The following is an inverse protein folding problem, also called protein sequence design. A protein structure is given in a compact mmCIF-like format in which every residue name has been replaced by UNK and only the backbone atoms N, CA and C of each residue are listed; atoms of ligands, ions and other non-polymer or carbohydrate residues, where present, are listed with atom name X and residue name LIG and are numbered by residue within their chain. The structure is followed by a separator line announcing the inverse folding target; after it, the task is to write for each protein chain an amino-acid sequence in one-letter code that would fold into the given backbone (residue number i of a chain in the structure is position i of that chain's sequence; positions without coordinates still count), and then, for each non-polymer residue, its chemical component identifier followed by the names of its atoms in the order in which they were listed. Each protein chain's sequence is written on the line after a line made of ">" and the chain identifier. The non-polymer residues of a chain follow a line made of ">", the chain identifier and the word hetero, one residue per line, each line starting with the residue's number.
data_IF_263970229979
#
_entry.id   IF_263970229979
#
_cell.length_a   1.000
_cell.length_b   1.000
_cell.length_c   1.000
_cell.angle_alpha   90.00
_cell.angle_beta   90.00
_cell.angle_gamma   90.00
#
_symmetry.space_group_name_H-M   'P 1'
#
loop_
_entity.id
_entity.type
_entity.pdbx_description
1 polymer ?
#
# COMPACT_ATOMS: atom_id res chain seq x y z
N UNK A 1 44.04 14.18 -37.14
CA UNK A 1 42.95 15.01 -36.15
C UNK A 1 43.53 16.33 -35.57
N UNK A 2 42.81 17.49 -35.39
CA UNK A 2 43.03 19.27 -34.99
C UNK A 2 42.52 19.30 -33.55
N UNK A 3 43.58 20.01 -32.52
CA UNK A 3 43.12 20.14 -31.60
C UNK A 3 42.33 20.45 -30.94
N UNK A 4 41.23 21.07 -31.61
CA UNK A 4 39.54 21.29 -31.90
C UNK A 4 38.72 20.11 -32.02
N UNK A 5 39.36 18.72 -32.84
CA UNK A 5 38.11 18.11 -33.34
C UNK A 5 38.42 17.48 -31.63
N UNK A 6 39.52 17.22 -31.32
CA UNK A 6 39.96 16.43 -29.83
C UNK A 6 39.09 16.72 -28.47
N UNK A 7 38.93 18.73 -28.57
CA UNK A 7 38.38 18.83 -27.92
C UNK A 7 36.89 18.82 -27.76
N UNK A 8 36.66 19.29 -29.11
CA UNK A 8 35.23 18.39 -29.25
C UNK A 8 34.21 17.54 -29.04
N UNK A 9 35.06 16.18 -29.22
CA UNK A 9 34.97 14.93 -28.93
C UNK A 9 35.06 14.52 -27.34
N UNK A 10 35.64 15.31 -26.49
CA UNK A 10 35.79 15.17 -25.18
C UNK A 10 34.78 15.94 -24.66
N UNK A 11 34.29 16.93 -24.82
CA UNK A 11 33.36 18.00 -24.68
C UNK A 11 31.49 16.98 -24.41
N UNK A 12 32.04 16.58 -26.07
CA UNK A 12 30.86 15.69 -26.31
C UNK A 12 30.67 14.04 -25.34
N UNK A 13 31.92 13.85 -25.29
CA UNK A 13 31.81 12.18 -24.54
C UNK A 13 31.75 12.58 -23.31
N UNK A 14 31.89 14.03 -22.58
CA UNK A 14 31.70 14.32 -21.16
C UNK A 14 30.31 14.81 -20.60
N UNK A 15 29.11 15.09 -21.93
CA UNK A 15 27.90 15.92 -22.06
C UNK A 15 27.02 14.76 -21.98
N UNK A 16 27.45 13.89 -22.93
CA UNK A 16 26.63 12.25 -23.03
C UNK A 16 26.45 11.32 -22.10
N UNK A 17 28.12 11.59 -21.23
CA UNK A 17 28.40 11.12 -19.86
C UNK A 17 27.39 11.39 -18.81
N UNK A 18 27.32 12.51 -18.69
CA UNK A 18 26.48 13.45 -17.95
C UNK A 18 25.20 13.17 -17.46
N UNK A 19 24.66 13.43 -19.78
CA UNK A 19 23.60 13.05 -19.40
C UNK A 19 22.83 11.70 -18.99
N UNK A 20 23.95 10.68 -19.28
CA UNK A 20 23.65 9.41 -19.66
C UNK A 20 23.24 9.03 -17.50
N UNK A 21 24.75 9.74 -17.14
CA UNK A 21 24.17 10.05 -15.77
C UNK A 21 23.55 10.38 -15.03
N UNK A 22 22.85 11.46 -15.80
CA UNK A 22 21.64 12.32 -14.74
C UNK A 22 20.29 11.24 -15.47
N UNK A 23 20.23 10.97 -16.30
CA UNK A 23 19.18 9.69 -16.57
C UNK A 23 19.08 8.55 -16.10
N UNK A 24 20.42 8.15 -15.37
CA UNK A 24 20.50 6.78 -14.42
C UNK A 24 20.25 6.85 -12.92
N UNK A 25 20.51 8.25 -12.27
CA UNK A 25 20.87 8.38 -11.23
C UNK A 25 19.71 9.76 -10.53
N UNK A 26 19.18 10.65 -11.86
CA UNK A 26 18.20 11.61 -11.66
C UNK A 26 16.64 10.47 -10.96
N UNK A 27 15.58 11.35 -10.28
CA UNK A 27 14.52 10.94 -9.86
C UNK A 27 14.06 10.23 -11.29
N UNK A 28 13.03 9.73 -11.07
CA UNK A 28 12.45 8.44 -12.37
C UNK A 28 11.29 9.82 -12.58
N UNK A 29 10.66 9.65 -14.24
CA UNK A 29 9.88 10.23 -14.49
C UNK A 29 8.36 10.74 -13.61
N UNK A 30 8.43 9.67 -12.62
CA UNK A 30 6.97 8.92 -11.77
C UNK A 30 7.75 10.19 -10.44
N UNK A 31 9.19 10.34 -9.95
CA UNK A 31 9.50 11.11 -9.17
C UNK A 31 9.20 12.21 -9.33
N UNK A 32 9.98 12.57 -10.40
CA UNK A 32 9.49 13.74 -10.86
C UNK A 32 8.47 14.63 -11.17
N UNK A 33 7.33 13.69 -11.06
CA UNK A 33 6.25 14.58 -11.66
C UNK A 33 5.12 14.02 -10.32
N UNK A 34 5.90 13.77 -9.17
CA UNK A 34 5.09 12.68 -7.79
C UNK A 34 4.10 14.13 -7.26
N UNK A 35 4.70 15.38 -6.89
CA UNK A 35 3.60 16.07 -6.20
C UNK A 35 2.93 16.45 -7.25
N UNK A 36 3.29 16.93 -8.30
CA UNK A 36 2.19 17.34 -9.45
C UNK A 36 1.03 16.17 -9.34
N UNK A 37 1.26 14.93 -9.65
CA UNK A 37 0.14 13.98 -9.47
C UNK A 37 -0.70 13.67 -8.52
N UNK A 38 0.37 13.70 -7.30
CA UNK A 38 -0.60 13.56 -5.90
C UNK A 38 -1.67 15.15 -5.48
N UNK A 39 -0.96 15.78 -6.09
CA UNK A 39 -2.31 17.36 -6.10
C UNK A 39 -3.69 16.68 -6.59
N UNK A 40 -3.75 15.98 -6.93
CA UNK A 40 -5.01 15.46 -7.49
C UNK A 40 -5.82 14.51 -6.56
N UNK A 41 -5.25 14.10 -4.95
CA UNK A 41 -5.57 13.59 -3.94
C UNK A 41 -4.84 14.57 -2.69
N UNK A 42 -5.84 15.39 -2.98
CA UNK A 42 -5.49 16.53 -1.65
C UNK A 42 -5.30 16.11 -0.15
N UNK A 43 -5.65 14.79 0.41
CA UNK A 43 -4.74 13.97 1.65
C UNK A 43 -3.65 13.47 1.30
N UNK A 44 -3.25 13.06 0.38
CA UNK A 44 -2.16 12.15 0.46
C UNK A 44 -1.12 13.79 0.34
N UNK A 45 -1.63 14.61 -0.71
CA UNK A 45 -0.71 15.78 -1.30
C UNK A 45 -0.26 16.66 -0.05
N UNK A 46 -1.23 16.87 0.94
CA UNK A 46 -1.08 17.28 2.56
C UNK A 46 -0.31 16.50 3.36
N UNK A 47 -0.37 14.85 2.98
CA UNK A 47 0.62 14.56 4.18
C UNK A 47 2.58 14.92 3.51
N UNK A 48 2.24 14.22 2.19
CA UNK A 48 3.40 14.39 1.75
C UNK A 48 4.02 15.62 1.95
N UNK A 49 3.31 16.69 2.05
CA UNK A 49 3.96 17.87 1.96
C UNK A 49 4.01 18.05 3.69
N UNK A 50 3.74 17.48 5.16
CA UNK A 50 3.82 17.70 5.94
C UNK A 50 4.78 16.91 6.62
N UNK A 51 5.08 15.72 6.06
CA UNK A 51 5.59 14.33 6.54
C UNK A 51 6.93 14.28 5.36
N UNK A 52 7.85 14.30 5.36
CA UNK A 52 9.14 14.18 4.43
C UNK A 52 9.40 12.07 4.31
N UNK A 53 9.05 11.93 5.57
CA UNK A 53 9.38 10.41 5.47
C UNK A 53 8.07 9.54 5.35
N UNK A 54 7.05 10.43 5.11
CA UNK A 54 6.21 9.54 4.71
C UNK A 54 5.77 9.87 2.93
N UNK A 55 6.35 11.10 2.68
CA UNK A 55 6.48 11.36 1.34
C UNK A 55 6.92 10.29 0.40
N UNK A 56 8.32 9.64 1.24
CA UNK A 56 9.03 9.00 0.47
C UNK A 56 9.01 7.29 0.26
N UNK A 57 7.68 7.06 1.47
CA UNK A 57 6.93 5.74 1.57
C UNK A 57 5.82 5.72 0.47
N UNK A 58 5.16 7.05 0.35
CA UNK A 58 4.28 6.99 -0.65
C UNK A 58 4.96 7.33 -2.02
N UNK A 59 5.87 7.76 -2.45
CA UNK A 59 6.42 7.95 -3.40
C UNK A 59 6.84 6.77 -3.59
N UNK A 60 8.12 6.01 -2.92
CA UNK A 60 7.72 4.57 -3.51
C UNK A 60 7.27 3.30 -3.51
N UNK A 61 5.87 3.02 -2.95
CA UNK A 61 4.74 2.22 -3.29
C UNK A 61 4.26 2.30 -4.32
N UNK A 62 3.57 3.99 -4.45
CA UNK A 62 2.87 4.29 -5.61
C UNK A 62 3.68 4.40 -6.90
N UNK A 63 4.89 4.60 -6.75
CA UNK A 63 5.80 4.31 -8.21
C UNK A 63 5.80 2.64 -8.50
N UNK A 64 6.62 2.14 -7.68
CA UNK A 64 6.39 0.56 -7.86
C UNK A 64 4.94 -0.22 -8.79
N UNK A 65 3.50 0.24 -7.58
CA UNK A 65 2.09 0.31 -8.39
C UNK A 65 2.38 0.78 -9.82
N UNK A 66 2.80 1.77 -10.11
CA UNK A 66 2.55 2.73 -11.50
C UNK A 66 2.95 1.84 -12.49
N UNK A 67 4.45 1.59 -12.37
CA UNK A 67 5.19 0.51 -13.02
C UNK A 67 4.27 -0.68 -13.40
N UNK A 68 3.84 -1.34 -12.67
CA UNK A 68 3.48 -2.43 -12.80
C UNK A 68 1.45 -2.58 -13.66
N UNK A 69 1.07 -1.42 -13.51
CA UNK A 69 -0.46 -1.10 -13.66
C UNK A 69 -0.35 0.45 -13.85
N UNK A 70 0.46 1.15 -14.20
CA UNK A 70 -0.24 2.82 -14.19
C UNK A 70 -0.89 3.43 -13.11
N UNK A 71 -1.59 4.76 -13.50
CA UNK A 71 -2.39 5.36 -12.22
C UNK A 71 -3.86 4.55 -11.47
N UNK A 72 -4.41 3.50 -12.16
CA UNK A 72 -5.51 3.27 -11.04
C UNK A 72 -4.61 2.10 -10.71
N UNK A 73 -3.24 1.65 -10.89
CA UNK A 73 -2.67 0.63 -9.37
C UNK A 73 -1.83 1.96 -8.48
N UNK A 74 -1.41 2.61 -8.95
CA UNK A 74 -0.57 3.66 -7.77
C UNK A 74 -2.03 4.35 -6.98
N UNK A 75 -3.11 4.78 -7.47
CA UNK A 75 -4.35 4.84 -6.52
C UNK A 75 -4.53 4.20 -5.72
N UNK A 76 -5.02 2.77 -6.28
CA UNK A 76 -5.06 1.31 -5.50
C UNK A 76 -4.27 1.39 -4.13
N UNK A 77 -3.14 1.34 -4.11
CA UNK A 77 -2.23 1.60 -3.18
C UNK A 77 -2.22 2.81 -2.33
N UNK A 78 -2.01 3.90 -3.17
CA UNK A 78 -2.56 5.32 -2.18
C UNK A 78 -3.58 5.07 -1.12
N UNK A 79 -5.11 4.94 -1.82
CA UNK A 79 -5.88 4.87 -0.94
C UNK A 79 -5.86 3.40 0.29
N UNK A 80 -5.26 2.02 -0.12
CA UNK A 80 -5.10 1.67 0.45
C UNK A 80 -4.00 2.23 2.25
N UNK A 81 -3.11 3.02 1.17
CA UNK A 81 -2.11 3.46 2.80
C UNK A 81 -3.44 4.35 3.17
N UNK A 82 -4.30 5.30 3.00
CA UNK A 82 -4.83 5.92 3.79
C UNK A 82 -6.26 5.24 4.28
N UNK A 83 -6.33 3.98 3.70
CA UNK A 83 -7.34 3.05 4.41
C UNK A 83 -6.85 2.61 6.20
N UNK A 84 -5.63 1.98 6.04
CA UNK A 84 -4.78 1.08 6.74
C UNK A 84 -4.76 2.09 8.13
N UNK A 85 -4.59 3.55 8.56
CA UNK A 85 -3.93 4.35 9.34
C UNK A 85 -5.67 4.68 9.79
N UNK A 86 -6.32 4.50 9.28
CA UNK A 86 -7.77 4.82 10.06
C UNK A 86 -8.11 3.17 10.71
N UNK A 87 -8.13 2.64 9.73
CA UNK A 87 -8.72 1.13 10.39
C UNK A 87 -7.40 0.62 11.72
N UNK A 88 -6.04 1.36 11.60
CA UNK A 88 -5.23 0.87 12.71
C UNK A 88 -5.76 1.60 14.64
N UNK A 89 -7.17 2.39 14.48
CA UNK A 89 -8.16 2.49 15.30
C UNK A 89 -9.39 1.65 15.10
N UNK A 90 -9.44 1.14 14.77
CA UNK A 90 -10.80 0.47 14.68
C UNK A 90 -11.10 -0.56 15.53
N UNK A 91 -12.34 -1.22 15.45
CA UNK A 91 -12.72 -2.22 16.44
C UNK A 91 -12.55 -3.36 16.42
N UNK A 92 -12.26 -4.89 17.13
CA UNK A 92 -12.12 -6.24 16.63
C UNK A 92 -13.48 -6.66 15.57
N UNK A 93 -14.23 -6.07 15.47
CA UNK A 93 -15.70 -6.61 14.79
C UNK A 93 -15.08 -6.05 13.56
N UNK A 94 -15.04 -5.16 13.21
CA UNK A 94 -14.83 -4.23 12.04
C UNK A 94 -13.46 -4.85 10.87
N UNK A 95 -12.27 -5.14 12.21
CA UNK A 95 -11.40 -5.45 11.33
C UNK A 95 -11.44 -6.57 11.40
N UNK A 96 -12.04 -7.90 12.33
CA UNK A 96 -12.05 -9.14 11.49
C UNK A 96 -13.61 -8.96 10.07
N UNK A 97 -14.50 -8.33 10.40
CA UNK A 97 -14.97 -8.13 9.06
C UNK A 97 -14.26 -8.03 7.94
N UNK A 98 -12.91 -6.72 7.78
CA UNK A 98 -12.03 -6.40 6.48
C UNK A 98 -11.70 -7.89 6.13
N UNK A 99 -11.27 -8.62 7.52
CA UNK A 99 -10.08 -9.90 6.94
C UNK A 99 -10.76 -10.85 6.32
N UNK A 100 -12.23 -10.71 6.56
CA UNK A 100 -12.99 -12.07 6.41
C UNK A 100 -13.40 -11.87 5.38
N UNK A 101 -13.63 -10.81 4.73
CA UNK A 101 -14.23 -10.26 3.29
C UNK A 101 -12.61 -10.39 2.40
N UNK A 102 -11.45 -9.71 2.54
CA UNK A 102 -10.38 -9.82 1.75
C UNK A 102 -9.79 -11.29 1.92
N UNK A 103 -10.47 -12.47 2.53
CA UNK A 103 -10.00 -13.80 2.55
C UNK A 103 -10.86 -14.50 1.27
N UNK A 104 -12.26 -13.84 1.43
CA UNK A 104 -13.25 -14.01 0.70
C UNK A 104 -12.70 -13.81 -0.93
N UNK A 105 -12.85 -12.67 -1.07
CA UNK A 105 -12.07 -12.22 -2.63
C UNK A 105 -10.69 -12.84 -2.72
N UNK A 106 -9.93 -13.22 -1.98
CA UNK A 106 -8.51 -13.78 -2.17
C UNK A 106 -8.89 -15.48 -2.96
N UNK A 107 -9.93 -15.89 -2.04
CA UNK A 107 -10.22 -17.12 -2.62
C UNK A 107 -10.95 -17.14 -4.07
N UNK A 108 -11.49 -16.14 -4.46
CA UNK A 108 -12.57 -15.85 -5.58
C UNK A 108 -11.22 -15.87 -6.77
N UNK A 109 -10.41 -14.95 -6.03
CA UNK A 109 -9.34 -14.60 -7.14
C UNK A 109 -8.16 -15.52 -7.36
N UNK A 110 -8.53 -16.45 -6.18
CA UNK A 110 -7.39 -17.66 -7.22
C UNK A 110 -7.33 -18.08 -8.42
N UNK A 111 -8.52 -18.16 -8.76
CA UNK A 111 -8.60 -19.22 -10.39
C UNK A 111 -7.38 -18.02 -11.19
N UNK A 112 -7.22 -16.96 -10.80
CA UNK A 112 -6.83 -15.84 -11.99
C UNK A 112 -5.75 -15.36 -10.75
N UNK A 113 -4.51 -15.71 -10.95
CA UNK A 113 -3.14 -15.69 -10.53
C UNK A 113 -2.79 -14.00 -10.57
N UNK A 114 -2.73 -13.92 -11.79
CA UNK A 114 -2.28 -12.49 -12.37
C UNK A 114 -3.27 -11.24 -11.74
N UNK A 115 -4.88 -11.90 -11.96
CA UNK A 115 -6.15 -10.77 -10.88
C UNK A 115 -5.19 -10.79 -9.30
N UNK A 116 -4.86 -11.90 -8.92
CA UNK A 116 -4.75 -11.63 -7.23
C UNK A 116 -4.03 -11.36 -7.10
N UNK A 117 -3.04 -10.92 -7.42
CA UNK A 117 -1.31 -10.41 -7.84
C UNK A 117 -1.93 -8.93 -7.93
N UNK A 118 -2.52 -8.43 -8.62
CA UNK A 118 -2.65 -7.17 -9.04
C UNK A 118 -3.71 -6.56 -7.78
N UNK A 119 -4.39 -7.67 -7.34
CA UNK A 119 -5.44 -6.79 -6.01
C UNK A 119 -4.20 -6.97 -4.78
N UNK A 120 -3.35 -7.85 -4.60
CA UNK A 120 -2.40 -7.44 -3.36
C UNK A 120 -1.91 -6.45 -3.36
N UNK A 121 -1.32 -6.20 -4.57
CA UNK A 121 -0.19 -4.57 -5.18
C UNK A 121 -1.24 -3.13 -4.84
N UNK A 122 -2.50 -3.57 -5.48
CA UNK A 122 -3.44 -2.38 -5.52
C UNK A 122 -4.39 -2.39 -5.37
N UNK A 123 -5.33 -3.44 -4.49
CA UNK A 123 -6.73 -3.52 -4.44
C UNK A 123 -7.55 -3.50 -5.40
N UNK A 124 -8.62 -3.36 -5.05
CA UNK A 124 -9.94 -3.32 -6.31
C UNK A 124 -9.54 -2.41 -7.67
N UNK A 125 -8.99 -1.19 -7.08
CA UNK A 125 -8.75 -0.11 -8.15
C UNK A 125 -8.18 -0.30 -9.37
N UNK A 126 -7.27 -1.22 -9.64
CA UNK A 126 -6.95 -1.60 -10.97
C UNK A 126 -8.06 -2.59 -12.23
N UNK A 127 -8.88 -2.78 -11.07
CA UNK A 127 -10.25 -3.07 -12.28
C UNK A 127 -10.33 -3.73 -13.30
N UNK A 128 -10.28 -5.43 -13.21
CA UNK A 128 -11.33 -5.63 -14.13
C UNK A 128 -11.09 -7.15 -13.35
N UNK A 129 -11.89 -7.14 -12.12
CA UNK A 129 -12.41 -8.16 -11.44
C UNK A 129 -14.14 -8.52 -11.49
N UNK A 130 -14.46 -8.67 -12.82
CA UNK A 130 -15.82 -9.03 -13.01
C UNK A 130 -15.84 -10.19 -11.94
N UNK A 131 -15.35 -10.72 -12.25
CA UNK A 131 -15.86 -12.23 -11.65
C UNK A 131 -15.58 -12.32 -10.11
N UNK A 132 -14.72 -11.43 -9.35
CA UNK A 132 -15.08 -11.33 -8.01
C UNK A 132 -15.79 -10.04 -7.90
N UNK A 133 -16.40 -9.67 -8.26
CA UNK A 133 -17.28 -7.85 -8.27
C UNK A 133 -17.79 -7.98 -7.24
N UNK A 134 -18.70 -8.80 -6.74
CA UNK A 134 -19.41 -9.34 -5.57
C UNK A 134 -18.40 -9.22 -4.11
N UNK A 135 -17.46 -9.62 -4.37
CA UNK A 135 -16.98 -10.16 -3.07
C UNK A 135 -15.48 -8.93 -2.83
N UNK A 136 -15.49 -8.15 -4.42
CA UNK A 136 -14.48 -6.89 -3.72
C UNK A 136 -15.91 -5.81 -3.13
N UNK A 137 -16.72 -5.59 -3.66
CA UNK A 137 -17.89 -4.72 -3.30
C UNK A 137 -18.12 -5.05 -1.60
N UNK A 138 -18.11 -6.28 -0.93
CA UNK A 138 -18.54 -6.83 0.27
C UNK A 138 -16.77 -6.57 0.78
N UNK A 139 -15.89 -6.49 0.58
CA UNK A 139 -14.16 -5.99 1.19
C UNK A 139 -14.44 -4.57 1.19
N UNK A 140 -14.99 -3.73 -0.34
CA UNK A 140 -15.39 -2.20 0.09
C UNK A 140 -16.14 -1.77 1.09
N UNK A 141 -17.35 -2.12 1.62
CA UNK A 141 -17.90 -2.33 2.14
C UNK A 141 -17.05 -2.27 3.70
N UNK A 142 -16.51 -3.25 4.05
CA UNK A 142 -16.03 -3.49 5.20
C UNK A 142 -15.23 -2.54 5.61
N UNK A 143 -13.85 -2.31 4.44
CA UNK A 143 -13.22 -1.36 4.80
C UNK A 143 -13.96 0.15 4.89
N UNK A 144 -15.14 0.55 4.57
CA UNK A 144 -15.91 1.92 4.59
C UNK A 144 -16.38 1.71 5.85
N UNK A 145 -16.80 0.93 6.28
CA UNK A 145 -16.94 0.72 7.70
C UNK A 145 -15.99 0.65 8.70
N UNK A 146 -15.03 0.16 8.61
CA UNK A 146 -14.07 0.31 9.20
C UNK A 146 -13.11 1.44 9.75
N UNK A 147 -12.97 1.94 8.56
CA UNK A 147 -12.55 3.66 8.19
C UNK A 147 -13.47 4.87 8.96
N UNK A 148 -14.59 4.11 9.08
CA UNK A 148 -15.88 5.21 9.98
C UNK A 148 -15.22 4.99 11.43
N UNK A 149 -15.15 3.99 11.69
CA UNK A 149 -15.70 3.29 12.98
C UNK A 149 -13.96 3.74 13.71
N UNK A 150 -13.25 3.39 13.12
CA UNK A 150 -11.83 3.83 13.12
C UNK A 150 -11.23 5.51 13.79
N UNK A 151 -12.39 6.23 12.55
CA UNK A 151 -12.08 7.99 12.55
C UNK A 151 -13.06 7.85 13.97
N UNK A 152 -14.09 7.50 14.26
CA UNK A 152 -14.91 7.76 15.17
C UNK A 152 -13.85 7.31 16.51
N UNK A 153 -13.50 6.47 16.76
CA UNK A 153 -12.58 5.84 17.83
C UNK A 153 -11.17 6.81 18.21
N UNK A 154 -10.97 7.61 16.72
CA UNK A 154 -9.57 8.30 17.06
C UNK A 154 -9.93 9.49 17.85
N UNK A 155 -11.34 10.11 17.01
CA UNK A 155 -11.65 11.05 17.77
C UNK A 155 -12.06 11.05 19.00
N UNK A 156 -12.36 10.14 19.55
CA UNK A 156 -12.54 9.98 20.99
C UNK A 156 -11.64 9.51 21.77
N UNK A 157 -10.37 9.79 21.57
CA UNK A 157 -8.90 9.29 21.98
C UNK A 157 -8.39 8.19 22.03
N UNK A 158 -9.06 7.01 21.46
CA UNK A 158 -8.81 5.55 21.36
C UNK A 158 -6.87 5.86 20.99
N UNK A 159 -6.32 5.31 21.37
CA UNK A 159 -4.55 5.15 21.59
C UNK A 159 -4.70 3.98 19.95
N UNK A 160 -3.96 4.80 19.12
CA UNK A 160 -3.35 4.15 17.74
C UNK A 160 -2.85 2.45 18.12
N UNK A 161 -2.56 1.43 17.52
CA UNK A 161 -2.42 -0.17 17.84
C UNK A 161 -1.02 0.46 17.60
N UNK A 162 0.27 -0.06 18.18
CA UNK A 162 1.91 0.02 17.87
C UNK A 162 2.43 -1.10 18.30
N UNK A 163 3.47 -1.79 17.68
CA UNK A 163 3.87 -2.33 18.24
C UNK A 163 5.23 -2.25 17.78
N UNK A 164 6.53 -3.03 18.53
CA UNK A 164 8.28 -3.18 17.94
C UNK A 164 8.34 -3.88 17.05
N UNK A 165 9.36 -3.61 16.18
CA UNK A 165 10.25 -4.28 15.21
C UNK A 165 9.59 -5.77 15.54
N UNK A 166 10.37 -6.07 16.77
CA UNK A 166 9.96 -7.63 17.06
C UNK A 166 8.93 -8.48 17.32
N UNK A 167 8.08 -7.47 17.83
CA UNK A 167 6.58 -8.44 18.32
C UNK A 167 5.97 -8.39 16.71
N UNK A 168 6.27 -7.01 15.31
CA UNK A 168 5.12 -7.19 14.57
C UNK A 168 6.33 -8.64 13.42
N UNK A 169 7.86 -8.65 13.89
CA UNK A 169 8.36 -9.99 13.40
C UNK A 169 8.00 -11.51 14.38
N UNK A 170 7.47 -11.45 15.26
CA UNK A 170 6.91 -12.67 15.29
C UNK A 170 5.25 -12.94 15.39
N UNK A 171 4.36 -12.19 14.92
CA UNK A 171 3.50 -11.71 14.24
C UNK A 171 3.53 -12.62 12.62
N UNK A 172 4.38 -11.99 12.25
CA UNK A 172 5.25 -12.30 10.44
C UNK A 172 5.45 -13.47 10.82
N UNK A 173 6.37 -14.15 11.47
CA UNK A 173 6.19 -15.33 12.06
C UNK A 173 5.28 -16.57 12.14
N UNK A 174 4.56 -16.30 12.55
CA UNK A 174 3.69 -16.76 13.28
C UNK A 174 2.67 -17.17 11.99
N UNK A 175 1.79 -15.88 11.30
CA UNK A 175 1.42 -16.26 10.01
C UNK A 175 2.13 -16.90 8.79
N UNK A 176 3.14 -16.99 8.90
CA UNK A 176 3.91 -17.86 8.07
C UNK A 176 3.47 -19.72 8.56
N UNK A 177 3.83 -19.65 9.70
CA UNK A 177 4.32 -21.13 10.39
C UNK A 177 2.62 -21.28 10.64
N UNK A 178 1.43 -21.16 10.38
CA UNK A 178 0.13 -20.95 11.40
C UNK A 178 -0.05 -22.46 11.36
N UNK A 179 -1.29 -22.93 12.18
CA UNK A 179 -1.75 -23.59 11.90
C UNK A 179 -2.81 -24.43 10.99
N UNK A 180 -3.12 -23.61 10.33
CA UNK A 180 -4.11 -23.71 9.06
C UNK A 180 -2.73 -24.32 8.01
N UNK A 181 -1.51 -23.38 7.56
CA UNK A 181 -0.73 -23.80 6.46
C UNK A 181 0.29 -23.10 6.61
N UNK A 182 1.55 -23.88 6.57
CA UNK A 182 2.92 -22.92 6.27
C UNK A 182 3.09 -22.88 5.04
N UNK A 183 3.74 -21.26 5.16
CA UNK A 183 4.25 -20.77 3.56
C UNK A 183 5.54 -21.94 3.53
N UNK A 184 6.03 -22.00 2.26
CA UNK A 184 6.82 -22.96 1.67
C UNK A 184 7.95 -21.69 0.80
N UNK A 185 9.56 -22.23 0.92
CA UNK A 185 10.01 -21.80 0.60
C UNK A 185 10.08 -21.16 -0.68
N UNK A 186 9.22 -21.68 -1.65
CA UNK A 186 8.93 -20.84 -3.26
C UNK A 186 7.69 -19.67 -3.02
N UNK A 187 6.84 -19.89 -1.84
CA UNK A 187 5.67 -18.46 -1.70
C UNK A 187 6.65 -17.31 -0.75
N UNK A 188 7.94 -17.95 -0.12
CA UNK A 188 8.53 -16.61 0.86
C UNK A 188 8.83 -15.92 -0.46
N UNK A 189 9.54 -16.61 -1.41
CA UNK A 189 10.62 -16.22 -2.25
C UNK A 189 9.74 -15.18 -3.30
N UNK A 190 8.77 -15.89 -3.46
CA UNK A 190 7.86 -14.78 -4.43
C UNK A 190 7.61 -13.65 -3.67
N UNK A 191 7.07 -13.73 -2.21
CA UNK A 191 6.25 -12.48 -1.76
C UNK A 191 7.47 -11.44 -1.29
N UNK A 192 9.20 -11.83 -1.17
CA UNK A 192 10.03 -11.21 -1.63
C UNK A 192 10.09 -10.76 -2.40
N UNK A 193 9.86 -11.15 -3.69
CA UNK A 193 10.44 -10.40 -4.98
C UNK A 193 8.84 -9.43 -5.10
N UNK A 194 7.94 -9.31 -4.53
CA UNK A 194 7.22 -8.08 -5.02
C UNK A 194 6.81 -7.75 -6.34
N UNK A 195 7.32 -7.59 -7.04
CA UNK A 195 7.07 -6.93 -9.06
C UNK A 195 6.98 -8.27 -9.68
N UNK A 196 8.87 -8.90 -9.11
CA UNK A 196 8.97 -9.67 -9.98
C UNK A 196 8.57 -11.28 -9.24
N UNK A 197 7.77 -11.56 -8.37
CA UNK A 197 7.16 -12.59 -7.85
C UNK A 197 6.22 -13.11 -8.71
N UNK A 198 6.20 -14.50 -8.56
CA UNK A 198 5.34 -15.65 -9.28
C UNK A 198 3.88 -15.11 -8.67
N UNK A 199 2.99 -14.88 -9.76
CA UNK A 199 1.22 -14.63 -8.87
C UNK A 199 0.93 -15.75 -8.54
N UNK A 200 0.93 -17.17 -8.77
CA UNK A 200 0.43 -17.90 -7.75
C UNK A 200 0.93 -18.28 -6.69
N UNK A 201 2.13 -18.20 -6.76
CA UNK A 201 2.43 -18.07 -5.34
C UNK A 201 2.68 -16.92 -4.46
N UNK A 202 2.18 -16.05 -5.02
CA UNK A 202 1.95 -14.93 -4.35
C UNK A 202 0.68 -14.96 -3.95
N UNK A 203 -0.58 -15.19 -4.26
CA UNK A 203 -1.75 -15.71 -4.44
C UNK A 203 -1.93 -16.59 -3.04
N UNK A 204 -1.50 -17.99 -3.68
CA UNK A 204 -1.45 -18.93 -2.47
C UNK A 204 -0.89 -18.49 -1.13
N UNK A 205 0.47 -17.34 -1.06
CA UNK A 205 1.18 -17.41 0.34
C UNK A 205 0.09 -16.34 0.58
N UNK A 206 -0.34 -15.10 0.15
CA UNK A 206 -1.95 -14.28 0.91
C UNK A 206 -2.74 -14.95 1.18
N UNK A 207 -3.13 -16.10 0.91
CA UNK A 207 -4.42 -16.87 0.90
C UNK A 207 -4.09 -17.81 2.28
N UNK A 208 -3.25 -18.51 2.39
CA UNK A 208 -2.81 -18.98 3.64
C UNK A 208 -2.30 -17.90 4.81
N UNK A 209 -1.63 -16.83 4.52
CA UNK A 209 -1.75 -15.94 5.69
C UNK A 209 -2.63 -15.45 6.04
N UNK A 210 -3.65 -15.41 5.47
CA UNK A 210 -5.12 -14.91 5.98
C UNK A 210 -5.93 -16.11 6.32
N UNK A 211 -5.56 -16.92 6.27
CA UNK A 211 -6.35 -18.10 6.49
C UNK A 211 -5.44 -18.65 7.92
N UNK A 212 -3.91 -18.36 7.90
CA UNK A 212 -3.81 -18.29 9.38
C UNK A 212 -4.10 -17.40 10.22
N UNK A 213 -4.67 -16.46 9.94
CA UNK A 213 -4.95 -14.94 10.87
C UNK A 213 -5.76 -15.23 11.43
N UNK A 214 -6.92 -15.57 10.38
CA UNK A 214 -8.47 -15.96 10.90
C UNK A 214 -8.64 -17.08 11.64
N UNK A 215 -7.29 -18.21 12.07
CA UNK A 215 -7.91 -19.32 12.20
C UNK A 215 -7.29 -19.18 13.81
N UNK A 216 -7.05 -18.14 14.25
CA UNK A 216 -6.87 -17.60 16.12
C UNK A 216 -7.97 -17.45 16.37
N UNK A 217 -7.93 -16.95 17.77
CA UNK A 217 -8.63 -15.85 18.41
C UNK A 217 -9.71 -14.89 18.03
N UNK A 218 -10.11 -14.38 17.86
CA UNK A 218 -10.59 -13.02 17.67
C UNK A 218 -10.64 -12.06 17.42
N UNK A 219 -9.92 -11.59 18.88
CA UNK A 219 -9.45 -10.95 19.30
C UNK A 219 -7.92 -10.61 19.42
N UNK A 220 -7.30 -11.89 18.86
CA UNK A 220 -5.57 -11.81 18.36
C UNK A 220 -5.66 -11.58 16.89
N UNK A 221 -6.27 -12.40 16.19
CA UNK A 221 -6.70 -11.59 14.82
C UNK A 221 -6.74 -10.17 14.22
N UNK A 222 -7.87 -9.44 15.32
CA UNK A 222 -8.07 -8.48 15.03
C UNK A 222 -6.55 -7.13 15.88
N UNK A 223 -6.27 -7.83 16.60
CA UNK A 223 -5.24 -7.40 17.18
C UNK A 223 -4.04 -7.12 16.55
N UNK A 224 -3.35 -8.49 15.88
CA UNK A 224 -2.13 -8.75 15.19
C UNK A 224 -2.45 -7.88 13.60
N UNK A 225 -3.67 -7.68 12.77
CA UNK A 225 -4.04 -7.47 11.70
C UNK A 225 -4.35 -5.50 11.83
N UNK A 226 -4.65 -4.87 12.93
CA UNK A 226 -4.29 -4.03 13.61
C UNK A 226 -2.80 -3.39 13.73
N UNK A 227 -2.34 -4.52 13.86
CA UNK A 227 -0.97 -3.55 13.74
C UNK A 227 -0.01 -4.07 12.84
N UNK A 228 -0.23 -4.73 11.70
CA UNK A 228 0.12 -4.48 10.34
C UNK A 228 -0.25 -3.33 9.89
N UNK A 229 -1.59 -3.01 9.58
CA UNK A 229 -1.90 -1.74 8.67
C UNK A 229 -1.31 -0.53 9.54
N UNK A 230 -0.72 -0.77 11.05
CA UNK A 230 -0.53 0.31 11.93
C UNK A 230 1.15 0.31 11.41
N UNK A 231 1.72 -0.52 11.19
CA UNK A 231 3.38 -0.49 10.85
C UNK A 231 3.56 0.09 9.10
N UNK A 232 2.12 0.67 7.67
CA UNK A 232 2.65 0.42 6.90
C UNK A 232 2.51 1.96 7.09
N UNK A 233 2.55 2.56 7.25
CA UNK A 233 2.38 4.19 7.40
C UNK A 233 2.29 5.22 8.92
N UNK A 234 2.66 5.76 9.26
CA UNK A 234 1.99 6.88 10.44
C UNK A 234 1.42 7.87 9.92
N UNK A 235 0.27 7.72 9.45
CA UNK A 235 -0.28 9.08 9.11
C UNK A 235 -1.42 10.23 9.91
N UNK A 236 -1.35 11.30 10.53
CA UNK A 236 -2.06 11.99 11.49
C UNK A 236 -3.45 12.59 10.56
N UNK A 237 -4.37 11.50 9.94
CA UNK A 237 -5.37 11.73 9.17
C UNK A 237 -6.57 12.89 9.68
N UNK A 238 -6.64 12.80 10.82
CA UNK A 238 -7.35 14.17 11.61
C UNK A 238 -6.66 15.18 11.49
N UNK A 239 -5.21 16.03 11.50
CA UNK A 239 -4.30 16.73 11.51
C UNK A 239 -4.49 17.04 10.00
N UNK A 240 -4.32 15.96 9.44
CA UNK A 240 -4.00 16.67 8.01
C UNK A 240 -5.55 17.04 6.96
N UNK A 241 -6.90 16.49 7.81
CA UNK A 241 -8.11 16.27 7.10
C UNK A 241 -8.50 18.21 7.91
N UNK A 242 -8.25 18.28 9.04
CA UNK A 242 -8.51 19.46 9.44
C UNK A 242 -7.55 20.43 9.10
N UNK A 243 -6.45 20.65 8.43
CA UNK A 243 -5.60 21.53 7.47
C UNK A 243 -6.11 21.69 6.16
N UNK A 244 -6.63 20.13 5.99
CA UNK A 244 -7.40 20.30 4.61
C UNK A 244 -8.36 21.16 4.63
N UNK A 245 -9.33 21.14 5.65
CA UNK A 245 -10.44 22.41 5.77
C UNK A 245 -10.03 23.56 6.37
N UNK A 246 -8.93 24.14 6.46
CA UNK A 246 -8.78 25.17 6.81
C UNK A 246 -7.71 25.98 5.85
N UNK A 247 -7.37 24.98 4.45
CA UNK A 247 -7.15 25.54 3.01
C UNK A 247 -8.25 26.08 2.09
N UNK A 248 -8.49 27.35 1.71
CA UNK A 248 -9.30 27.66 0.82
C UNK A 248 -9.17 26.90 -0.50
N UNK A 249 -10.43 26.69 -0.94
CA UNK A 249 -10.79 25.95 -2.54
C UNK A 249 -10.15 24.45 -2.65
N UNK A 250 -10.68 23.89 -1.21
CA UNK A 250 -10.56 22.69 -0.86
C UNK A 250 -11.62 21.83 -0.90
N UNK A 251 -12.26 21.46 -2.00
CA UNK A 251 -13.62 20.86 -2.86
C UNK A 251 -14.43 19.52 -1.73
N UNK A 252 -13.60 19.53 0.05
CA UNK A 252 -13.87 19.00 0.96
C UNK A 252 -15.54 19.19 1.76
N UNK A 253 -16.29 18.56 1.73
CA UNK A 253 -17.33 18.56 3.08
C UNK A 253 -16.63 18.25 4.26
N UNK A 254 -16.98 19.38 4.83
CA UNK A 254 -16.46 19.38 6.35
C UNK A 254 -17.21 19.29 7.15
N UNK A 255 -17.50 18.08 8.58
CA UNK A 255 -18.20 18.64 9.24
C UNK A 255 -17.65 19.58 10.48
#
# INVERSE_FOLDING_TARGET
>A
MTRRSLLLLVAVALLAGNLAYASLSGPSGFARDFDQNLARFPLAASIARSDPALREVLLRKTEAAFNEGGWPAANGVLNIILANEMEAYADDEHINAVDRAELTALLKLMSDPSACKSFLMAGSQRGEFSDAAQELAELGAAHGAAIANGFERKTKGVARAQAGDEELGAIEMQLRRGPFAELTRQELGAQSRYLDGNPALMCSAAIKKQLNLLSVDRVYSAYASRLRRARDNKIDVVEVRAKLCREPGNSLSCP
#
